data_IF_762493402738
#
_entry.id   IF_762493402738
#
_cell.length_a   1.000
_cell.length_b   1.000
_cell.length_c   1.000
_cell.angle_alpha   90.00
_cell.angle_beta   90.00
_cell.angle_gamma   90.00
#
_symmetry.space_group_name_H-M   'P 1'
#
loop_
_entity.id
_entity.type
_entity.pdbx_description
1 polymer ?
#
# COMPACT_ATOMS: atom_id res chain seq x y z
N UNK A 1 -21.26 -2.22 18.94
CA UNK A 1 -20.78 -1.97 18.54
C UNK A 1 -19.54 -2.60 18.55
N UNK A 2 -18.38 -3.42 17.59
CA UNK A 2 -17.35 -4.57 18.16
C UNK A 2 -16.05 -3.48 18.36
N UNK A 3 -15.54 -3.67 19.14
CA UNK A 3 -14.16 -3.03 19.99
C UNK A 3 -13.39 -3.37 18.67
N UNK A 4 -12.57 -2.60 18.16
CA UNK A 4 -11.77 -2.91 17.34
C UNK A 4 -10.17 -2.65 18.16
N UNK A 5 -9.77 -3.61 17.89
CA UNK A 5 -8.11 -3.50 18.72
C UNK A 5 -7.15 -2.13 18.51
N UNK A 6 -6.84 -1.32 19.60
CA UNK A 6 -6.09 -0.69 19.41
C UNK A 6 -5.14 -0.17 17.97
N UNK A 7 -3.96 -1.07 18.31
CA UNK A 7 -3.22 -1.24 16.42
C UNK A 7 -4.08 -1.26 15.57
N UNK A 8 -5.27 -1.46 15.06
CA UNK A 8 -5.85 -1.51 14.27
C UNK A 8 -6.35 0.01 13.92
N UNK A 9 -6.78 0.16 15.24
CA UNK A 9 -7.69 2.11 15.14
C UNK A 9 -6.76 2.77 14.95
N UNK A 10 -5.64 3.02 15.03
CA UNK A 10 -4.37 3.52 15.19
C UNK A 10 -3.38 3.50 14.40
N UNK A 11 -3.84 2.82 13.09
CA UNK A 11 -2.92 2.05 12.34
C UNK A 11 -3.10 3.15 11.27
N UNK A 12 -1.39 3.86 10.66
CA UNK A 12 -1.10 5.23 9.95
C UNK A 12 -1.97 4.85 8.87
N UNK A 13 -2.71 6.17 8.39
CA UNK A 13 -3.43 6.13 7.15
C UNK A 13 -2.60 7.22 5.66
N UNK A 14 -1.76 8.31 6.79
CA UNK A 14 -0.75 9.38 5.98
C UNK A 14 0.40 9.28 6.13
N UNK A 15 1.47 9.42 5.68
CA UNK A 15 2.86 9.22 6.08
C UNK A 15 3.07 10.44 7.37
N UNK A 16 1.67 11.47 7.78
CA UNK A 16 2.61 12.75 8.91
C UNK A 16 2.38 11.16 9.81
N UNK A 17 1.27 10.27 9.96
CA UNK A 17 1.15 9.48 11.22
C UNK A 17 2.22 8.42 11.22
N UNK A 18 3.23 8.30 10.26
CA UNK A 18 4.25 7.28 10.24
C UNK A 18 5.52 7.51 11.56
N UNK A 19 5.18 6.73 12.32
CA UNK A 19 6.48 7.04 13.74
C UNK A 19 8.11 6.85 13.50
N UNK A 20 9.12 7.74 13.50
CA UNK A 20 10.24 7.28 13.73
C UNK A 20 10.82 6.53 12.10
N UNK A 21 10.34 6.33 11.70
CA UNK A 21 10.60 6.13 9.78
C UNK A 21 10.70 7.07 8.82
N UNK A 22 11.47 8.60 9.37
CA UNK A 22 11.45 9.44 8.80
C UNK A 22 12.09 10.02 7.38
N UNK A 23 13.51 9.01 6.97
CA UNK A 23 14.19 8.85 6.24
C UNK A 23 13.11 8.00 4.95
N UNK A 24 12.68 6.80 5.65
CA UNK A 24 11.77 5.99 4.15
C UNK A 24 10.70 6.88 3.99
N UNK A 25 10.02 7.71 5.44
CA UNK A 25 8.79 8.03 4.10
C UNK A 25 9.24 9.90 3.49
N UNK A 26 10.43 9.89 3.99
CA UNK A 26 10.54 11.46 2.64
C UNK A 26 11.06 10.66 2.13
N UNK A 27 11.95 9.82 1.37
CA UNK A 27 12.45 8.87 0.30
C UNK A 27 11.01 8.63 -0.42
N UNK A 28 9.99 8.02 0.07
CA UNK A 28 8.44 7.74 -0.42
C UNK A 28 7.84 9.10 -1.05
N UNK A 29 7.80 9.99 -0.48
CA UNK A 29 6.65 11.59 -0.60
C UNK A 29 7.73 11.79 -1.69
N UNK A 30 9.20 12.31 -1.87
CA UNK A 30 10.15 12.70 -3.29
C UNK A 30 9.62 11.81 -4.57
N UNK A 31 9.52 10.54 -3.97
CA UNK A 31 9.10 9.63 -5.44
C UNK A 31 7.64 10.08 -5.90
N UNK A 32 6.77 10.27 -4.95
CA UNK A 32 5.28 10.74 -5.57
C UNK A 32 5.40 11.83 -6.09
N UNK A 33 6.17 12.93 -5.61
CA UNK A 33 5.93 14.32 -5.84
C UNK A 33 6.90 14.47 -7.54
N UNK A 34 7.94 13.28 -7.77
CA UNK A 34 8.83 13.90 -8.85
C UNK A 34 7.98 12.87 -9.91
N UNK A 35 6.99 12.04 -9.34
CA UNK A 35 6.83 11.04 -10.00
C UNK A 35 7.48 9.95 -10.75
N UNK A 36 8.48 9.40 -10.01
CA UNK A 36 9.87 8.57 -9.96
C UNK A 36 9.56 7.24 -9.11
N UNK A 37 7.98 6.60 -9.73
CA UNK A 37 7.79 5.47 -8.76
C UNK A 37 8.59 4.01 -9.64
N UNK A 38 9.28 3.48 -9.10
CA UNK A 38 9.72 2.29 -9.13
C UNK A 38 8.93 0.73 -9.43
N UNK A 39 9.05 -0.15 -10.37
CA UNK A 39 8.02 -1.10 -10.69
C UNK A 39 8.11 -2.29 -9.09
N UNK A 40 9.19 -2.23 -8.51
CA UNK A 40 8.99 -3.03 -6.87
C UNK A 40 9.73 -2.40 -5.98
N UNK A 41 9.11 -2.89 -4.85
CA UNK A 41 9.70 -2.35 -3.72
C UNK A 41 9.62 -3.07 -2.51
N UNK A 42 10.76 -3.45 -1.42
CA UNK A 42 10.86 -4.09 -0.55
C UNK A 42 11.05 -3.57 0.84
N UNK A 43 10.17 -3.75 1.46
CA UNK A 43 10.06 -3.15 2.65
C UNK A 43 10.79 -4.26 4.29
N UNK A 44 12.03 -4.02 4.14
CA UNK A 44 12.48 -4.69 5.71
C UNK A 44 12.64 -4.17 6.68
N UNK A 45 12.47 -5.51 7.75
CA UNK A 45 12.60 -4.49 9.10
C UNK A 45 11.66 -5.65 10.05
N UNK A 46 12.21 -5.67 11.29
CA UNK A 46 11.28 -6.71 12.37
C UNK A 46 10.32 -6.24 12.23
N UNK A 47 9.09 -7.60 13.22
CA UNK A 47 7.59 -7.28 12.91
C UNK A 47 7.06 -6.03 13.62
N UNK A 48 6.56 -5.25 13.37
CA UNK A 48 5.79 -4.53 13.80
C UNK A 48 6.19 -2.90 13.50
N UNK A 49 7.70 -2.83 12.83
CA UNK A 49 8.29 -1.38 12.48
C UNK A 49 7.35 -0.74 11.32
N UNK A 50 6.61 -1.03 10.90
CA UNK A 50 5.17 -0.55 10.29
C UNK A 50 5.83 -0.66 8.26
N UNK A 51 6.07 -1.57 8.31
CA UNK A 51 6.62 -2.59 7.13
C UNK A 51 5.05 -2.30 6.09
N UNK A 52 4.55 -2.88 6.43
CA UNK A 52 3.07 -3.36 5.55
C UNK A 52 2.15 -2.12 5.76
N UNK A 53 2.35 -1.16 6.82
CA UNK A 53 1.60 0.33 7.11
C UNK A 53 2.14 1.20 6.12
N UNK A 54 3.00 1.33 5.92
CA UNK A 54 3.91 2.23 4.50
C UNK A 54 3.93 1.65 3.43
N UNK A 55 3.94 -0.04 3.10
CA UNK A 55 3.32 -0.32 1.92
C UNK A 55 1.94 0.21 1.39
N UNK A 56 1.09 0.35 1.97
CA UNK A 56 -0.57 0.76 1.68
C UNK A 56 -0.47 2.37 1.76
N UNK A 57 -0.04 2.59 3.21
CA UNK A 57 0.04 4.29 2.01
C UNK A 57 0.86 5.16 1.07
N UNK A 58 1.61 4.25 0.72
CA UNK A 58 2.35 4.46 -0.42
C UNK A 58 1.75 3.86 -1.72
N UNK A 59 0.99 2.67 -1.29
CA UNK A 59 0.27 2.40 -2.66
C UNK A 59 -1.04 2.61 -2.84
N UNK A 60 -1.83 3.82 -1.80
CA UNK A 60 -2.77 4.74 -1.63
C UNK A 60 -1.75 6.08 -2.42
N UNK A 61 -0.88 6.39 -2.23
CA UNK A 61 -0.18 7.39 -2.56
C UNK A 61 -0.25 7.68 -3.93
N UNK A 62 0.26 6.76 -4.82
CA UNK A 62 0.78 6.04 -5.81
C UNK A 62 -0.80 6.27 -7.23
N UNK A 63 -1.79 5.98 -6.65
CA UNK A 63 -3.02 6.09 -7.35
C UNK A 63 -4.04 6.93 -6.52
N UNK A 64 -3.34 8.26 -5.81
CA UNK A 64 -4.34 9.25 -5.41
C UNK A 64 -4.58 10.47 -6.41
N UNK A 65 -5.32 10.84 -6.99
CA UNK A 65 -5.79 11.91 -7.44
C UNK A 65 -5.12 13.54 -7.55
N UNK A 66 -4.89 13.50 -6.16
CA UNK A 66 -4.25 14.84 -5.82
C UNK A 66 -3.72 14.53 -4.60
N UNK A 67 -2.29 13.64 -4.30
CA UNK A 67 -1.34 13.99 -3.03
C UNK A 67 -0.89 15.39 -2.49
N UNK A 68 -0.94 15.14 -1.22
CA UNK A 68 -0.34 16.32 -0.66
C UNK A 68 1.06 15.95 0.03
N UNK A 69 1.83 16.41 -0.10
CA UNK A 69 3.31 16.73 0.12
C UNK A 69 3.67 14.97 -0.40
N UNK A 70 3.52 14.09 -1.02
CA UNK A 70 3.73 13.09 -1.60
C UNK A 70 2.59 11.86 -0.40
N UNK A 71 1.87 12.75 0.00
CA UNK A 71 1.04 11.68 1.01
C UNK A 71 -0.36 11.33 0.21
N UNK A 72 -1.25 10.64 0.54
CA UNK A 72 -2.26 10.23 0.28
C UNK A 72 -3.82 11.57 0.35
N UNK A 73 -4.31 12.21 -0.06
CA UNK A 73 -5.08 13.20 0.35
C UNK A 73 -6.35 12.83 1.14
N UNK A 74 -6.60 11.38 0.99
CA UNK A 74 -7.79 10.76 1.96
C UNK A 74 -9.41 11.24 1.23
N UNK A 75 -9.13 12.37 0.62
CA UNK A 75 -10.73 12.97 0.13
C UNK A 75 -10.67 12.22 -1.02
N UNK A 76 -10.41 12.35 -2.43
CA UNK A 76 -10.24 11.69 -3.53
C UNK A 76 -11.32 10.82 -3.54
N UNK A 77 -11.60 10.66 -4.71
CA UNK A 77 -12.64 8.78 -4.73
C UNK A 77 -11.78 8.02 -4.76
N UNK A 78 -10.29 8.11 -5.40
CA UNK A 78 -9.78 6.62 -5.13
C UNK A 78 -9.46 6.48 -3.85
N UNK A 79 -8.86 7.06 -3.15
CA UNK A 79 -8.56 7.39 -1.92
C UNK A 79 -9.80 6.53 -0.83
N UNK A 80 -11.41 6.81 -0.89
CA UNK A 80 -12.16 7.00 -0.39
C UNK A 80 -12.38 5.30 -1.13
N UNK A 81 -12.46 5.22 -1.90
CA UNK A 81 -12.81 3.52 -2.63
C UNK A 81 -11.55 2.53 -1.88
N UNK A 82 -10.55 3.10 -1.91
CA UNK A 82 -9.21 2.39 -0.81
C UNK A 82 -9.65 2.21 0.35
N UNK A 83 -10.27 2.92 0.92
CA UNK A 83 -10.12 2.94 2.77
C UNK A 83 -12.17 2.34 2.82
N UNK A 84 -12.65 2.10 2.09
CA UNK A 84 -13.83 1.20 1.72
C UNK A 84 -13.93 -0.03 1.56
N UNK A 85 -12.38 -0.91 0.83
CA UNK A 85 -12.28 -1.89 0.58
C UNK A 85 -12.83 -2.40 -0.73
N UNK A 86 -13.23 -1.16 -1.54
CA UNK A 86 -13.91 -1.25 -2.74
C UNK A 86 -13.00 -1.22 -3.82
N UNK A 87 -11.79 -0.81 -3.65
CA UNK A 87 -10.24 -0.78 -4.94
C UNK A 87 -10.01 -2.00 -5.27
N UNK A 88 -10.15 -2.74 -6.20
CA UNK A 88 -9.35 -3.77 -6.71
C UNK A 88 -8.23 -3.81 -7.21
N UNK A 89 -7.46 -2.26 -7.63
CA UNK A 89 -5.84 -2.23 -7.82
C UNK A 89 -5.14 -2.24 -7.03
N UNK A 90 -5.47 -2.49 -5.55
CA UNK A 90 -4.77 -2.74 -4.66
C UNK A 90 -4.72 -3.67 -4.14
N UNK A 91 -3.92 -4.92 -4.67
CA UNK A 91 -4.41 -6.22 -3.95
C UNK A 91 -3.15 -6.59 -2.63
N UNK A 92 -3.94 -7.28 -1.42
CA UNK A 92 -2.95 -7.52 -0.60
C UNK A 92 -2.96 -9.02 -0.86
N UNK A 93 -2.02 -9.64 -0.42
CA UNK A 93 -1.43 -10.91 -0.34
C UNK A 93 -0.76 -11.64 0.73
N UNK A 94 -0.62 -12.45 1.54
CA UNK A 94 0.19 -12.71 2.61
C UNK A 94 0.55 -13.91 2.18
N UNK A 95 1.64 -14.32 1.58
CA UNK A 95 2.90 -14.36 1.19
C UNK A 95 2.92 -16.67 2.19
N UNK A 96 2.73 -16.52 3.55
CA UNK A 96 3.07 -17.25 4.09
C UNK A 96 1.56 -17.99 4.25
N UNK A 97 0.41 -17.75 3.61
CA UNK A 97 -1.07 -18.20 3.60
C UNK A 97 -0.88 -18.67 1.98
N UNK A 98 -0.40 -18.05 1.02
CA UNK A 98 -0.25 -18.50 -0.27
C UNK A 98 1.14 -18.92 -0.82
N UNK A 99 2.14 -20.08 -0.16
CA UNK A 99 3.07 -20.56 -0.62
C UNK A 99 3.52 -21.35 -1.41
N UNK A 100 2.31 -22.11 -2.15
CA UNK A 100 2.10 -22.74 -3.14
C UNK A 100 2.62 -21.79 -4.85
N UNK A 101 3.76 -22.93 -5.67
CA UNK A 101 3.94 -22.57 -7.04
C UNK A 101 2.67 -22.03 -7.88
N UNK A 102 1.07 -22.65 -7.74
CA UNK A 102 0.21 -22.27 -8.24
C UNK A 102 -0.65 -21.10 -8.07
N UNK A 103 -0.12 -20.87 -6.91
CA UNK A 103 -1.07 -19.55 -6.29
C UNK A 103 -0.38 -18.14 -6.81
N UNK A 104 0.96 -18.56 -6.90
CA UNK A 104 1.57 -17.74 -7.88
C UNK A 104 1.95 -17.47 -9.29
N UNK A 105 1.63 -18.46 -10.37
CA UNK A 105 1.17 -18.53 -11.40
C UNK A 105 -0.09 -18.03 -11.47
N UNK A 106 -0.97 -18.08 -10.58
CA UNK A 106 -2.44 -17.37 -10.48
C UNK A 106 -2.59 -15.85 -10.78
N UNK A 107 -1.68 -15.58 -9.61
CA UNK A 107 -0.99 -13.78 -9.32
C UNK A 107 -0.82 -13.42 -10.51
N UNK A 108 0.44 -13.95 -11.24
CA UNK A 108 0.80 -13.44 -12.70
C UNK A 108 0.12 -13.26 -13.57
N UNK A 109 -1.17 -14.45 -13.74
CA UNK A 109 -1.93 -14.17 -14.73
C UNK A 109 -2.91 -12.95 -14.19
N UNK A 110 -3.06 -12.53 -12.91
CA UNK A 110 -4.02 -11.58 -13.09
C UNK A 110 -3.56 -9.78 -12.80
N UNK A 111 -1.99 -9.78 -13.25
CA UNK A 111 -1.11 -8.93 -13.30
C UNK A 111 -1.29 -8.64 -15.05
N UNK A 112 -1.86 -9.16 -15.92
CA UNK A 112 -2.07 -8.66 -16.89
C UNK A 112 -3.18 -7.80 -17.13
N UNK A 113 -4.06 -7.73 -16.25
CA UNK A 113 -5.58 -6.97 -16.72
C UNK A 113 -5.23 -5.64 -15.67
N UNK A 114 -5.92 -4.42 -16.21
CA UNK A 114 -5.60 -3.49 -16.21
C UNK A 114 -5.84 -2.28 -14.93
N UNK A 115 -5.88 -1.64 -14.52
CA UNK A 115 -6.19 -1.02 -12.84
C UNK A 115 -7.64 -0.76 -13.38
N UNK A 116 -8.67 -0.32 -12.88
CA UNK A 116 -10.41 -0.85 -12.88
C UNK A 116 -9.95 1.12 -12.54
N UNK A 117 -9.71 1.51 -11.87
CA UNK A 117 -9.86 3.23 -10.77
C UNK A 117 -8.81 4.00 -11.02
N UNK A 118 -8.00 3.80 -10.30
CA UNK A 118 -6.44 4.01 -10.15
C UNK A 118 -5.62 4.19 -11.45
N UNK A 119 -4.22 4.44 -11.23
CA UNK A 119 -3.48 5.03 -12.75
C UNK A 119 -2.17 3.58 -12.46
N UNK A 120 -2.42 3.22 -11.13
CA UNK A 120 -1.86 1.38 -11.39
C UNK A 120 -2.43 0.52 -10.46
N UNK A 121 -2.08 -0.75 -10.98
CA UNK A 121 -2.39 -1.81 -10.05
C UNK A 121 -1.00 -2.39 -9.28
N UNK A 122 -1.45 -2.37 -7.87
CA UNK A 122 -0.48 -2.44 -7.02
C UNK A 122 -0.23 -3.75 -6.05
N UNK A 123 0.08 -4.46 -6.13
CA UNK A 123 0.16 -5.86 -5.16
C UNK A 123 1.34 -5.71 -4.14
N UNK A 124 0.51 -5.70 -2.96
CA UNK A 124 1.32 -5.84 -1.60
C UNK A 124 1.27 -7.03 -1.38
N UNK A 125 2.50 -7.92 -1.11
CA UNK A 125 2.83 -9.19 -0.87
C UNK A 125 3.29 -8.97 0.41
N UNK A 126 2.84 -9.49 1.57
CA UNK A 126 3.56 -9.33 2.93
C UNK A 126 3.87 -10.80 3.34
N UNK A 127 5.00 -10.61 4.22
CA UNK A 127 5.37 -12.35 4.87
C UNK A 127 6.17 -12.60 3.53
N UNK A 128 6.84 -12.45 2.84
CA UNK A 128 7.41 -13.40 1.55
C UNK A 128 8.72 -13.49 1.60
N UNK A 129 8.95 -14.15 3.07
CA UNK A 129 10.46 -14.95 2.94
C UNK A 129 10.30 -16.52 3.62
#
# INVERSE_FOLDING_TARGET
>A
MSHLALYRQFRPKTFDEVIAQNHIVETLRHQIENGTISHAYLFCGTRGTGKTSCAKIFAKAVNCLNPKNGSPCGECEVCKKIDANGNFDIMEIDAASNNRVDEIRDLREKVNYLPSIGKYKVYIIDEVH
#
